data_IF_157128307396
#
_entry.id   IF_157128307396
#
_cell.length_a   1.000
_cell.length_b   1.000
_cell.length_c   1.000
_cell.angle_alpha   90.00
_cell.angle_beta   90.00
_cell.angle_gamma   90.00
#
_symmetry.space_group_name_H-M   'P 1'
#
loop_
_entity.id
_entity.type
_entity.pdbx_description
1 polymer ?
#
# COMPACT_ATOMS: atom_id res chain seq x y z
N UNK A 1 5.46 15.35 -17.12
CA UNK A 1 6.07 16.76 -17.01
C UNK A 1 5.00 17.83 -17.54
N UNK A 2 3.73 17.48 -18.01
CA UNK A 2 2.87 18.01 -18.22
C UNK A 2 2.07 18.68 -17.13
N UNK A 3 1.76 18.70 -16.24
CA UNK A 3 0.95 19.82 -15.21
C UNK A 3 2.42 20.55 -14.37
N UNK A 4 3.38 20.42 -14.49
CA UNK A 4 4.15 21.68 -14.46
C UNK A 4 4.73 22.57 -15.37
N UNK A 5 4.47 22.27 -16.23
CA UNK A 5 4.57 22.94 -17.53
C UNK A 5 3.43 24.08 -17.99
N UNK A 6 1.96 23.32 -17.49
CA UNK A 6 0.82 23.97 -17.87
C UNK A 6 0.64 24.88 -16.71
N UNK A 7 1.01 24.71 -15.72
CA UNK A 7 0.62 25.63 -14.71
C UNK A 7 1.27 27.02 -14.75
N UNK A 8 2.78 27.12 -15.38
CA UNK A 8 3.55 27.55 -15.33
C UNK A 8 3.15 28.63 -16.51
N UNK A 9 2.57 27.84 -17.39
CA UNK A 9 1.99 28.82 -18.91
C UNK A 9 1.17 29.47 -18.50
N UNK A 10 0.29 29.12 -17.96
CA UNK A 10 -1.00 30.01 -17.64
C UNK A 10 -0.88 30.70 -16.35
N UNK A 11 -0.68 30.17 -15.43
CA UNK A 11 -0.41 31.38 -14.27
C UNK A 11 0.85 31.81 -13.73
N UNK A 12 1.52 31.68 -14.33
CA UNK A 12 2.65 32.20 -14.45
C UNK A 12 3.40 31.79 -13.02
N UNK A 13 4.26 32.38 -12.41
CA UNK A 13 5.10 32.29 -11.14
C UNK A 13 4.41 31.85 -9.95
N UNK A 14 2.60 32.24 -9.84
CA UNK A 14 1.84 31.94 -8.74
C UNK A 14 1.37 30.55 -8.67
N UNK A 15 0.95 29.69 -10.34
CA UNK A 15 0.83 28.48 -10.65
C UNK A 15 1.81 27.52 -10.21
N UNK A 16 3.07 27.60 -10.55
CA UNK A 16 4.42 27.43 -10.14
C UNK A 16 4.33 26.94 -8.82
N UNK A 17 4.14 28.16 -7.90
CA UNK A 17 4.66 27.71 -6.21
C UNK A 17 3.05 26.83 -5.77
N UNK A 18 1.69 27.36 -6.25
CA UNK A 18 0.50 26.46 -6.26
C UNK A 18 0.92 25.16 -6.14
N UNK A 19 1.28 24.72 -7.23
CA UNK A 19 1.71 23.47 -7.87
C UNK A 19 2.87 22.78 -6.99
N UNK A 20 4.00 22.93 -6.92
CA UNK A 20 4.53 22.93 -5.63
C UNK A 20 4.23 22.35 -4.54
N UNK A 21 3.32 23.41 -3.90
CA UNK A 21 2.80 23.00 -2.27
C UNK A 21 1.99 21.99 -2.80
N UNK A 22 0.85 21.84 -3.93
CA UNK A 22 0.25 20.80 -4.08
C UNK A 22 1.15 19.52 -4.04
N UNK A 23 1.99 19.32 -4.74
CA UNK A 23 2.70 18.18 -4.56
C UNK A 23 3.80 17.69 -3.71
N UNK A 24 4.20 18.83 -2.82
CA UNK A 24 4.79 18.86 -1.28
C UNK A 24 3.26 18.18 -0.80
N UNK A 25 2.33 18.84 -0.38
CA UNK A 25 1.42 18.71 0.30
C UNK A 25 0.93 16.91 0.44
N UNK A 26 0.46 16.48 -1.10
CA UNK A 26 0.12 15.65 -1.63
C UNK A 26 1.16 14.16 -1.29
N UNK A 27 2.45 14.22 -1.39
CA UNK A 27 3.38 13.47 -1.23
C UNK A 27 3.49 13.10 0.28
N UNK A 28 3.54 14.45 0.88
CA UNK A 28 3.44 14.15 2.76
C UNK A 28 2.56 13.55 3.18
N UNK A 29 0.95 14.01 2.59
CA UNK A 29 0.01 13.00 2.74
C UNK A 29 -0.65 12.01 2.57
N UNK A 30 0.01 11.72 1.66
CA UNK A 30 0.56 9.77 0.81
C UNK A 30 1.15 9.44 1.79
N UNK A 31 2.82 9.55 2.43
CA UNK A 31 3.87 8.94 3.00
C UNK A 31 3.49 8.70 4.12
N UNK A 32 2.10 9.95 4.87
CA UNK A 32 2.38 9.23 6.45
C UNK A 32 1.05 8.46 6.47
N UNK A 33 0.14 8.46 5.19
CA UNK A 33 -0.87 7.39 5.43
C UNK A 33 -0.19 5.91 5.33
N UNK A 34 0.73 5.61 4.43
CA UNK A 34 1.64 4.50 3.94
C UNK A 34 2.30 4.04 4.96
N UNK A 35 3.37 4.96 6.14
CA UNK A 35 3.89 4.37 7.40
C UNK A 35 2.95 4.07 8.12
N UNK A 36 1.77 4.97 8.40
CA UNK A 36 1.01 4.20 9.53
C UNK A 36 0.28 3.24 9.25
N UNK A 37 -0.45 2.31 7.81
CA UNK A 37 -0.50 1.08 7.00
C UNK A 37 0.60 0.30 7.36
N UNK A 38 1.59 0.25 7.46
CA UNK A 38 2.63 -0.33 7.09
C UNK A 38 3.02 -1.02 9.16
N UNK A 39 3.03 0.36 9.83
CA UNK A 39 3.02 0.50 11.09
C UNK A 39 1.77 -0.76 11.79
N UNK A 40 0.58 -0.74 11.41
CA UNK A 40 -0.52 -1.22 12.20
C UNK A 40 -0.17 -2.92 10.95
N UNK A 41 -0.19 -3.09 10.02
CA UNK A 41 0.30 -4.24 9.61
C UNK A 41 1.17 -5.16 10.32
N UNK A 42 2.07 -4.62 10.87
CA UNK A 42 3.31 -5.38 11.59
C UNK A 42 2.73 -5.14 12.88
N UNK A 43 2.22 -4.34 13.48
CA UNK A 43 1.61 -4.38 15.14
C UNK A 43 0.93 -5.80 15.27
N UNK A 44 -0.10 -5.27 14.84
CA UNK A 44 -1.42 -6.33 14.07
C UNK A 44 -1.32 -7.99 13.66
N UNK A 45 -0.74 -7.92 12.60
CA UNK A 45 -0.99 -9.05 12.23
C UNK A 45 0.72 -10.15 12.23
N UNK A 46 1.43 -9.08 13.27
CA UNK A 46 3.14 -10.15 13.03
C UNK A 46 3.13 -9.80 14.43
N UNK A 47 3.49 -8.86 15.10
CA UNK A 47 3.65 -8.97 16.53
C UNK A 47 2.68 -9.29 17.55
N UNK A 48 1.31 -9.11 17.19
CA UNK A 48 -0.02 -9.48 17.95
C UNK A 48 -0.18 -11.21 17.71
N UNK A 49 0.22 -11.36 16.50
CA UNK A 49 0.17 -12.68 16.13
C UNK A 49 1.02 -13.82 16.71
N UNK A 50 2.15 -13.73 16.31
CA UNK A 50 3.37 -14.48 16.62
C UNK A 50 4.36 -13.90 17.85
N UNK A 51 4.46 -12.94 18.13
CA UNK A 51 5.32 -12.48 19.16
C UNK A 51 4.33 -12.31 21.10
N UNK A 52 3.44 -11.57 20.68
CA UNK A 52 2.62 -11.01 22.05
C UNK A 52 1.13 -11.72 22.01
N UNK A 53 0.44 -12.69 22.03
CA UNK A 53 -0.87 -12.89 21.32
C UNK A 53 -2.10 -12.57 22.68
N UNK A 54 -1.44 -11.67 23.56
CA UNK A 54 -2.29 -11.50 24.64
C UNK A 54 -1.98 -9.73 25.12
N UNK A 55 -0.97 -9.41 23.97
CA UNK A 55 -0.49 -8.17 24.22
C UNK A 55 -1.85 -6.97 24.47
N UNK A 56 -1.60 -5.91 25.55
CA UNK A 56 -2.18 -4.65 25.85
C UNK A 56 -2.42 -4.03 25.03
N UNK A 57 -3.19 -3.40 24.87
CA UNK A 57 -3.78 -2.08 23.26
C UNK A 57 -2.62 -1.14 23.62
N UNK A 58 -2.39 -0.80 24.39
CA UNK A 58 -0.80 0.35 24.76
C UNK A 58 0.56 -0.21 24.51
N UNK A 59 0.58 -1.20 24.98
CA UNK A 59 2.31 -2.33 23.83
C UNK A 59 1.57 -2.45 22.26
N UNK A 60 0.72 -2.64 21.97
CA UNK A 60 0.51 -2.54 20.62
C UNK A 60 0.67 -1.15 19.91
N UNK A 61 -0.01 -0.17 20.59
CA UNK A 61 0.38 1.34 20.15
C UNK A 61 2.07 1.78 20.16
N UNK A 62 2.56 1.34 21.37
CA UNK A 62 4.33 1.53 21.33
C UNK A 62 4.65 0.75 20.29
N UNK A 63 4.42 -0.53 19.90
CA UNK A 63 5.41 -1.12 18.99
C UNK A 63 4.75 -0.31 17.64
N UNK A 64 3.50 0.01 17.36
CA UNK A 64 2.81 1.04 16.15
C UNK A 64 4.77 2.26 15.96
N UNK A 65 4.42 2.47 17.02
CA UNK A 65 5.23 4.27 17.23
C UNK A 65 6.46 4.10 16.63
N UNK A 66 7.34 2.70 17.48
CA UNK A 66 8.49 2.81 16.89
C UNK A 66 8.28 1.94 15.79
N UNK A 67 7.54 1.14 15.54
CA UNK A 67 7.59 0.53 13.83
C UNK A 67 7.44 1.91 12.48
N UNK A 68 6.87 2.74 12.81
CA UNK A 68 6.50 4.15 12.21
C UNK A 68 8.57 4.76 12.05
N UNK A 69 9.23 4.70 12.82
CA UNK A 69 10.21 5.64 12.75
C UNK A 69 10.96 4.39 12.08
N UNK A 70 10.69 3.00 12.50
CA UNK A 70 12.31 2.17 11.95
C UNK A 70 11.94 2.64 10.23
N UNK A 71 10.92 1.75 9.71
CA UNK A 71 10.31 2.31 8.44
C UNK A 71 10.64 3.44 7.84
N UNK A 72 10.19 4.28 8.74
CA UNK A 72 10.91 6.00 7.44
C UNK A 72 12.68 5.77 7.47
N UNK A 73 13.15 5.18 8.12
CA UNK A 73 14.56 5.17 8.22
C UNK A 73 14.99 3.84 7.26
N UNK A 74 14.48 2.66 6.89
CA UNK A 74 14.48 1.68 6.47
C UNK A 74 14.11 2.35 4.94
N UNK A 75 12.60 2.70 4.90
CA UNK A 75 12.26 3.71 3.03
C UNK A 75 13.37 4.74 3.03
N UNK A 76 13.06 5.23 3.32
CA UNK A 76 14.43 6.43 3.31
C UNK A 76 16.00 6.07 2.69
N UNK A 77 16.33 5.14 2.74
CA UNK A 77 17.79 4.45 2.86
C UNK A 77 17.03 3.58 1.23
N UNK A 78 16.33 3.27 1.40
CA UNK A 78 16.06 2.11 0.18
C UNK A 78 15.76 3.24 -1.16
N UNK A 79 15.38 4.49 -0.87
CA UNK A 79 14.85 6.01 -1.88
C UNK A 79 15.80 6.29 -2.59
N UNK A 80 16.72 6.43 -1.64
CA UNK A 80 17.91 7.06 -1.36
C UNK A 80 18.91 5.82 -2.63
N UNK A 81 18.94 4.55 -2.27
CA UNK A 81 19.68 3.34 -2.90
C UNK A 81 19.29 3.62 -4.54
N UNK A 82 17.67 3.58 -4.77
CA UNK A 82 17.52 3.59 -6.21
C UNK A 82 17.32 5.09 -6.80
N UNK A 83 17.46 5.92 -6.33
CA UNK A 83 17.42 7.08 -6.60
C UNK A 83 18.98 6.72 -7.20
N UNK A 84 20.21 6.76 -6.69
CA UNK A 84 21.80 6.24 -6.96
C UNK A 84 21.48 5.26 -8.51
N UNK A 85 20.98 4.38 -8.48
CA UNK A 85 20.74 3.14 -9.53
C UNK A 85 20.09 4.33 -10.79
N UNK A 86 19.53 4.89 -10.28
CA UNK A 86 19.21 6.16 -12.10
C UNK A 86 18.02 5.34 -12.15
N UNK A 87 17.15 4.14 -11.69
CA UNK A 87 15.92 3.72 -11.76
C UNK A 87 14.97 4.56 -12.67
N UNK A 88 14.12 4.43 -13.67
CA UNK A 88 12.90 5.21 -14.17
C UNK A 88 12.20 4.46 -13.18
N UNK A 89 10.87 5.83 -12.58
CA UNK A 89 9.59 5.95 -11.83
C UNK A 89 9.05 4.82 -12.49
N UNK A 90 8.68 4.82 -13.81
CA UNK A 90 8.27 4.14 -14.36
C UNK A 90 8.54 2.53 -14.53
N UNK A 91 9.57 2.54 -13.86
CA UNK A 91 10.42 0.96 -14.16
C UNK A 91 9.72 0.77 -12.86
N UNK A 92 9.63 1.35 -11.93
CA UNK A 92 9.31 0.88 -10.57
C UNK A 92 7.75 0.67 -10.27
N UNK A 93 6.95 1.39 -11.22
CA UNK A 93 6.00 0.98 -10.78
C UNK A 93 5.57 -0.06 -11.74
N UNK A 94 5.56 -0.43 -12.59
CA UNK A 94 5.68 -1.65 -13.78
C UNK A 94 6.03 -2.59 -12.98
N UNK A 95 7.29 -3.00 -11.98
CA UNK A 95 7.90 -4.08 -11.45
C UNK A 95 6.72 -3.99 -10.23
N UNK A 96 6.68 -3.30 -9.47
CA UNK A 96 5.88 -3.41 -8.84
C UNK A 96 4.27 -4.12 -8.69
N UNK A 97 3.94 -4.14 -10.05
CA UNK A 97 2.56 -4.94 -10.46
C UNK A 97 2.60 -6.09 -10.93
N UNK A 98 4.06 -6.12 -10.97
CA UNK A 98 4.40 -7.48 -11.61
C UNK A 98 4.79 -8.49 -10.15
N UNK A 99 5.10 -8.02 -9.16
CA UNK A 99 5.76 -8.52 -7.89
C UNK A 99 4.24 -8.80 -7.33
N UNK A 100 3.29 -7.36 -7.00
CA UNK A 100 1.97 -7.51 -6.38
C UNK A 100 0.93 -7.75 -6.91
N UNK A 101 0.66 -7.74 -8.11
CA UNK A 101 -0.63 -7.85 -9.07
C UNK A 101 -1.02 -9.51 -8.58
N UNK A 102 -0.50 -10.14 -8.23
CA UNK A 102 -1.25 -11.32 -8.14
C UNK A 102 -1.81 -11.92 -7.17
N UNK A 103 -1.54 -11.01 -6.39
CA UNK A 103 -2.96 -10.85 -4.86
C UNK A 103 -4.00 -10.37 -5.01
N UNK A 104 -4.18 -8.83 -6.18
CA UNK A 104 -4.96 -8.01 -6.05
C UNK A 104 -6.80 -8.84 -6.27
N UNK A 105 -6.24 -9.67 -7.42
CA UNK A 105 -7.38 -10.46 -7.60
C UNK A 105 -8.58 -12.10 -6.22
N UNK A 106 -7.24 -12.26 -6.12
CA UNK A 106 -7.56 -13.20 -4.63
C UNK A 106 -8.31 -11.98 -3.66
N UNK A 107 -7.44 -11.46 -3.27
CA UNK A 107 -7.94 -10.45 -2.15
C UNK A 107 -9.87 -10.02 -2.43
N UNK A 108 -9.36 -9.20 -3.66
CA UNK A 108 -10.90 -9.03 -4.20
C UNK A 108 -11.78 -10.24 -3.81
N UNK A 109 -11.47 -10.98 -4.37
CA UNK A 109 -12.03 -12.42 -4.22
C UNK A 109 -12.99 -12.84 -3.26
N UNK A 110 -11.93 -12.82 -1.96
CA UNK A 110 -12.11 -13.09 -0.93
C UNK A 110 -12.99 -11.98 0.00
N UNK A 111 -13.23 -11.04 -0.89
CA UNK A 111 -14.28 -9.77 0.06
C UNK A 111 -15.96 -10.06 -0.72
N UNK A 112 -15.58 -10.37 -1.67
CA UNK A 112 -16.86 -10.23 -2.35
C UNK A 112 -17.61 -11.44 -2.93
N UNK A 113 -16.72 -12.50 -2.89
CA UNK A 113 -17.34 -14.18 -2.94
C UNK A 113 -17.45 -15.29 -2.30
N UNK A 114 -18.31 -14.95 -1.94
CA UNK A 114 -18.84 -16.44 -0.65
C UNK A 114 -17.96 -17.55 -0.81
N UNK A 115 -18.19 -18.36 -2.02
CA UNK A 115 -17.48 -19.25 -2.22
C UNK A 115 -15.53 -19.82 -2.36
N UNK A 116 -15.59 -17.91 -2.41
CA UNK A 116 -13.70 -18.25 -2.40
C UNK A 116 -13.06 -18.56 -1.24
N UNK A 117 -12.15 -19.80 -1.62
CA UNK A 117 -11.96 -20.41 -0.89
C UNK A 117 -10.13 -20.24 -0.04
N UNK A 118 -10.00 -19.78 1.07
CA UNK A 118 -8.82 -19.18 1.82
C UNK A 118 -7.74 -20.06 0.92
N UNK A 119 -7.85 -21.73 0.89
CA UNK A 119 -6.39 -22.03 -0.03
C UNK A 119 -6.45 -22.04 -1.13
N UNK A 120 -7.60 -21.51 -2.26
CA UNK A 120 -7.45 -21.16 -3.41
C UNK A 120 -7.08 -19.29 -3.40
N UNK A 121 -7.18 -18.74 -2.80
CA UNK A 121 -6.79 -17.22 -2.41
C UNK A 121 -5.20 -17.25 -2.39
N UNK A 122 -4.68 -17.87 -1.12
CA UNK A 122 -3.22 -18.03 -1.01
C UNK A 122 -2.44 -18.71 -1.88
N UNK A 123 -2.90 -19.79 -2.72
CA UNK A 123 -2.06 -20.36 -3.62
C UNK A 123 -2.50 -19.72 -4.82
N UNK A 124 -2.87 -19.11 -5.53
CA UNK A 124 -3.28 -18.47 -6.86
C UNK A 124 -2.35 -17.16 -6.27
N UNK A 125 -2.32 -16.77 -5.17
CA UNK A 125 -1.18 -15.47 -5.11
C UNK A 125 -0.10 -15.74 -5.17
N UNK A 126 0.46 -16.59 -4.23
CA UNK A 126 1.87 -17.56 -3.87
C UNK A 126 1.95 -17.75 -5.00
N UNK A 127 1.45 -18.42 -6.28
CA UNK A 127 1.96 -19.10 -7.31
C UNK A 127 1.79 -18.30 -8.19
N UNK A 128 0.98 -17.28 -8.62
CA UNK A 128 0.93 -16.05 -9.19
C UNK A 128 2.19 -15.74 -9.49
N UNK A 129 2.89 -15.29 -8.25
CA UNK A 129 3.85 -14.01 -8.44
C UNK A 129 5.39 -14.79 -8.77
N UNK A 130 5.34 -15.85 -8.52
CA UNK A 130 6.96 -16.24 -9.60
C UNK A 130 6.73 -16.65 -10.55
N UNK A 131 5.61 -17.13 -11.03
CA UNK A 131 5.28 -17.10 -12.74
C UNK A 131 4.88 -15.71 -13.62
N UNK A 132 4.64 -14.95 -12.83
CA UNK A 132 4.72 -13.57 -13.01
C UNK A 132 6.05 -12.87 -13.48
N UNK A 133 7.20 -13.70 -12.58
CA UNK A 133 8.17 -12.80 -12.42
C UNK A 133 9.08 -13.21 -13.55
N UNK A 134 8.93 -15.05 -13.30
CA UNK A 134 9.50 -15.56 -14.58
C UNK A 134 8.87 -15.53 -16.24
N UNK A 135 8.04 -15.20 -16.08
CA UNK A 135 7.14 -14.90 -17.36
C UNK A 135 7.81 -13.32 -17.96
N UNK A 136 8.00 -12.41 -16.90
CA UNK A 136 8.40 -10.82 -17.10
C UNK A 136 9.94 -11.30 -17.68
N UNK A 137 10.92 -12.44 -16.72
CA UNK A 137 12.32 -12.35 -17.09
C UNK A 137 12.82 -13.20 -18.54
N UNK A 138 11.79 -14.27 -18.53
CA UNK A 138 12.04 -15.41 -19.81
C UNK A 138 11.95 -14.14 -21.01
N UNK A 139 10.49 -13.56 -21.43
CA UNK A 139 10.67 -12.60 -22.22
C UNK A 139 11.34 -11.22 -22.58
N UNK A 140 11.93 -10.74 -21.25
CA UNK A 140 13.39 -9.81 -21.23
C UNK A 140 14.20 -10.64 -21.84
N UNK A 141 14.92 -11.86 -21.84
CA UNK A 141 15.77 -12.54 -21.96
C UNK A 141 15.76 -13.22 -23.30
N UNK A 142 14.43 -13.50 -23.98
CA UNK A 142 14.40 -14.01 -25.09
C UNK A 142 13.68 -12.66 -26.53
N UNK A 143 13.44 -11.57 -26.06
CA UNK A 143 13.46 -10.92 -26.73
C UNK A 143 15.16 -9.65 -27.09
N UNK A 144 16.08 -10.08 -26.47
CA UNK A 144 16.89 -9.37 -26.27
C UNK A 144 18.09 -10.94 -26.04
N UNK A 145 18.36 -11.45 -27.03
CA UNK A 145 19.13 -12.37 -26.97
C UNK A 145 19.84 -12.78 -25.82
N UNK A 146 19.26 -13.31 -25.21
CA UNK A 146 19.35 -13.70 -23.40
C UNK A 146 20.17 -12.94 -22.47
N UNK A 147 20.38 -11.25 -23.08
CA UNK A 147 20.42 -10.00 -22.11
C UNK A 147 19.30 -9.89 -21.25
N UNK A 148 19.47 -9.60 -19.72
CA UNK A 148 19.23 -9.54 -18.70
C UNK A 148 19.77 -8.37 -17.76
N UNK A 149 19.23 -7.20 -17.99
CA UNK A 149 19.36 -5.86 -17.19
C UNK A 149 18.60 -5.16 -17.36
N UNK A 150 18.74 -3.84 -16.64
CA UNK A 150 17.79 -3.16 -16.42
C UNK A 150 16.88 -2.19 -17.85
N UNK A 151 17.92 -2.00 -18.69
CA UNK A 151 17.18 -1.41 -20.32
C UNK A 151 16.09 -2.84 -20.91
N UNK A 152 16.40 -3.87 -21.22
CA UNK A 152 16.24 -5.10 -21.52
C UNK A 152 14.78 -5.16 -20.59
N UNK A 153 14.45 -4.61 -18.90
CA UNK A 153 13.79 -5.59 -17.99
C UNK A 153 12.77 -4.55 -18.41
N UNK A 154 13.64 -3.33 -18.60
CA UNK A 154 12.16 -1.64 -18.44
C UNK A 154 11.19 -1.96 -19.95
N UNK A 155 11.94 -2.80 -20.59
CA UNK A 155 10.93 -2.15 -22.28
C UNK A 155 9.93 -2.79 -22.25
N UNK A 156 8.24 -2.37 -22.43
CA UNK A 156 6.94 -2.35 -22.77
C UNK A 156 6.73 -4.10 -22.52
N UNK A 157 7.20 -4.38 -23.77
CA UNK A 157 6.59 -5.91 -23.93
C UNK A 157 7.14 -7.15 -22.73
N UNK A 158 7.98 -7.08 -22.15
CA UNK A 158 8.51 -8.12 -20.76
C UNK A 158 7.56 -7.27 -19.59
N UNK A 159 7.29 -5.92 -19.57
CA UNK A 159 6.60 -5.21 -18.47
C UNK A 159 4.90 -5.79 -19.01
N UNK A 160 4.94 -5.78 -19.58
CA UNK A 160 3.28 -6.04 -20.05
C UNK A 160 2.63 -7.50 -19.98
N UNK A 161 4.05 -8.29 -20.34
CA UNK A 161 3.98 -9.71 -20.12
C UNK A 161 3.92 -10.57 -18.75
N UNK A 162 4.45 -9.60 -18.15
CA UNK A 162 4.76 -9.83 -16.04
C UNK A 162 3.33 -9.54 -15.76
N UNK A 163 2.97 -8.09 -15.95
CA UNK A 163 1.64 -7.25 -15.67
C UNK A 163 0.88 -8.60 -15.67
N UNK A 164 0.73 -8.96 -16.92
CA UNK A 164 -0.77 -9.89 -17.55
C UNK A 164 -0.43 -10.97 -16.92
N UNK A 165 0.14 -11.99 -16.76
CA UNK A 165 0.45 -13.04 -16.31
C UNK A 165 0.04 -12.87 -14.71
N UNK A 166 0.41 -11.75 -14.11
CA UNK A 166 0.53 -11.55 -12.51
C UNK A 166 -1.39 -11.22 -12.07
N UNK A 167 -1.87 -10.40 -12.84
CA UNK A 167 -3.26 -10.50 -12.99
C UNK A 167 -4.17 -11.92 -13.62
N UNK A 168 -3.88 -12.18 -14.90
CA UNK A 168 -4.88 -13.01 -15.39
C UNK A 168 -4.28 -14.36 -14.64
N UNK A 169 -3.52 -14.43 -14.88
CA UNK A 169 -3.32 -16.41 -14.88
C UNK A 169 -3.71 -16.27 -12.93
N UNK A 170 -3.14 -15.81 -12.02
CA UNK A 170 -3.95 -15.68 -10.22
C UNK A 170 -5.17 -15.76 -10.66
N UNK A 171 -6.04 -15.06 -11.59
CA UNK A 171 -7.42 -14.43 -11.67
C UNK A 171 -8.11 -16.10 -11.52
N UNK A 172 -7.23 -16.51 -12.54
CA UNK A 172 -8.09 -17.80 -12.89
C UNK A 172 -7.58 -18.80 -12.64
N UNK A 173 -7.04 -18.88 -12.01
CA UNK A 173 -6.08 -20.06 -10.57
C UNK A 173 -7.25 -19.42 -9.74
N UNK A 174 -7.03 -18.64 -9.12
CA UNK A 174 -7.87 -18.31 -7.44
C UNK A 174 -9.53 -19.19 -8.30
N UNK A 175 -10.12 -18.57 -9.08
CA UNK A 175 -11.11 -18.88 -9.64
C UNK A 175 -11.31 -20.67 -10.11
N UNK A 176 -11.07 -21.05 -10.59
CA UNK A 176 -10.34 -22.88 -10.84
C UNK A 176 -10.52 -23.22 -9.36
N UNK A 177 -9.84 -22.85 -8.38
CA UNK A 177 -9.38 -23.06 -6.92
C UNK A 177 -10.74 -23.17 -6.05
N UNK A 178 -11.37 -22.30 -5.87
CA UNK A 178 -12.43 -21.83 -5.44
C UNK A 178 -13.66 -22.83 -5.89
N UNK A 179 -13.71 -23.34 -7.45
CA UNK A 179 -14.91 -24.07 -7.79
C UNK A 179 -14.28 -25.42 -7.29
N UNK A 180 -13.10 -25.64 -7.11
CA UNK A 180 -12.96 -27.16 -7.11
C UNK A 180 -12.75 -27.56 -5.51
N UNK A 181 -12.21 -26.51 -4.56
CA UNK A 181 -12.15 -26.52 -3.19
C UNK A 181 -13.26 -25.17 -2.52
N UNK A 182 -14.26 -24.92 -3.00
CA UNK A 182 -15.61 -24.55 -2.55
C UNK A 182 -15.42 -24.36 -1.19
N UNK A 183 -15.34 -23.31 -0.39
CA UNK A 183 -15.38 -22.74 1.02
C UNK A 183 -16.59 -21.86 1.01
N UNK A 184 -17.90 -22.20 1.53
CA UNK A 184 -19.33 -21.23 1.36
C UNK A 184 -19.28 -20.47 2.98
N UNK A 185 -18.89 -19.27 2.72
CA UNK A 185 -18.53 -18.13 3.68
C UNK A 185 -20.34 -17.11 4.05
N UNK A 186 -20.50 -17.61 5.58
CA UNK A 186 -21.52 -17.01 6.04
C UNK A 186 -21.10 -15.61 6.32
N UNK A 187 -21.70 -15.09 5.49
CA UNK A 187 -21.16 -13.45 5.86
C UNK A 187 -21.87 -12.72 6.94
N UNK A 188 -22.80 -13.64 7.68
CA UNK A 188 -23.57 -13.00 9.11
C UNK A 188 -22.16 -13.28 10.36
N UNK A 189 -21.74 -14.06 10.25
CA UNK A 189 -20.35 -14.37 10.73
C UNK A 189 -19.32 -12.47 10.72
N UNK A 190 -19.17 -12.13 10.36
CA UNK A 190 -18.97 -10.64 10.04
C UNK A 190 -19.35 -9.94 10.92
N UNK A 191 -20.36 -9.72 11.15
CA UNK A 191 -21.27 -9.29 12.13
C UNK A 191 -21.11 -9.26 13.94
N UNK A 192 -20.77 -10.33 14.04
CA UNK A 192 -20.26 -11.55 15.12
C UNK A 192 -18.72 -10.69 15.69
N UNK A 193 -17.77 -10.62 14.85
CA UNK A 193 -16.82 -11.03 14.84
C UNK A 193 -16.39 -8.86 15.81
N UNK A 194 -16.05 -9.34 16.94
CA UNK A 194 -16.06 -7.77 18.21
C UNK A 194 -14.99 -7.06 17.09
N UNK A 195 -15.85 -5.90 17.14
CA UNK A 195 -15.30 -4.77 16.49
C UNK A 195 -13.94 -4.36 16.83
N UNK A 196 -12.64 -5.14 16.72
CA UNK A 196 -11.60 -4.91 16.87
C UNK A 196 -11.13 -3.21 16.80
N UNK A 197 -12.00 -2.43 17.20
CA UNK A 197 -11.93 -1.06 17.61
C UNK A 197 -11.51 -0.91 19.16
N UNK A 198 -10.60 -1.50 19.63
CA UNK A 198 -10.41 -0.55 20.96
C UNK A 198 -9.40 0.53 19.73
N UNK A 199 -10.59 1.65 19.94
CA UNK A 199 -10.42 3.01 19.13
C UNK A 199 -9.23 3.04 18.06
N UNK A 200 -10.00 3.07 16.95
CA UNK A 200 -9.52 3.13 15.52
C UNK A 200 -8.30 4.41 15.96
N UNK A 201 -6.79 4.33 15.29
CA UNK A 201 -5.99 5.36 15.14
C UNK A 201 -6.36 6.32 15.09
N UNK A 202 -7.62 6.45 14.02
CA UNK A 202 -8.04 7.77 13.42
C UNK A 202 -9.13 8.38 14.30
N UNK A 203 -9.50 7.54 15.46
CA UNK A 203 -10.51 8.07 16.71
C UNK A 203 -9.73 8.62 18.01
N UNK A 204 -8.58 7.37 17.98
CA UNK A 204 -7.06 7.71 19.25
C UNK A 204 -7.09 9.46 18.96
N UNK A 205 -6.45 9.64 17.36
CA UNK A 205 -5.99 10.67 17.30
C UNK A 205 -7.07 11.68 16.75
N UNK A 206 -8.46 11.38 16.31
CA UNK A 206 -9.65 12.57 16.64
C UNK A 206 -9.59 12.50 18.04
N UNK A 207 -9.97 11.93 19.09
CA UNK A 207 -9.98 11.79 20.05
C UNK A 207 -9.04 12.70 21.02
N UNK A 208 -7.52 12.75 20.77
CA UNK A 208 -6.80 13.29 21.18
C UNK A 208 -6.22 14.87 20.37
N UNK A 209 -7.15 14.98 19.33
CA UNK A 209 -6.76 15.98 17.99
C UNK A 209 -8.18 16.72 19.07
N UNK A 210 -9.20 15.90 19.11
CA UNK A 210 -10.48 16.99 20.00
C UNK A 210 -10.39 17.26 21.42
N UNK A 211 -9.38 16.53 22.00
CA UNK A 211 -9.51 16.83 23.34
C UNK A 211 -8.46 18.30 23.35
N UNK A 212 -7.19 17.85 22.72
CA UNK A 212 -6.47 19.20 22.42
C UNK A 212 -6.86 20.30 21.74
N UNK A 213 -8.31 20.16 20.36
CA UNK A 213 -9.13 21.14 20.16
C UNK A 213 -9.96 21.93 21.12
N UNK A 214 -10.61 21.17 21.98
CA UNK A 214 -11.30 21.77 23.00
C UNK A 214 -10.70 22.51 23.92
N UNK A 215 -9.09 22.36 24.10
CA UNK A 215 -8.61 22.65 25.33
C UNK A 215 -7.93 23.86 24.17
N UNK A 216 -7.35 24.23 23.23
CA UNK A 216 -7.72 25.35 22.18
C UNK A 216 -8.42 26.31 21.92
N UNK A 217 -10.07 25.29 22.21
CA UNK A 217 -11.00 26.45 21.68
C UNK A 217 -11.33 26.98 22.99
N UNK A 218 -11.03 26.19 24.16
CA UNK A 218 -10.72 27.00 25.67
C UNK A 218 -10.39 28.25 25.93
N UNK A 219 -9.35 27.91 25.35
CA UNK A 219 -8.00 28.84 25.74
C UNK A 219 -8.31 29.86 25.15
N UNK A 220 -8.82 30.17 23.80
CA UNK A 220 -9.30 30.83 22.54
C UNK A 220 -10.59 31.85 23.29
N UNK A 221 -11.59 31.64 23.85
CA UNK A 221 -12.16 31.87 24.25
C UNK A 221 -12.00 32.60 25.51
N UNK A 222 -11.13 32.13 26.71
CA UNK A 222 -10.53 32.35 27.91
C UNK A 222 -9.80 33.93 27.43
N UNK A 223 -8.99 33.77 26.39
CA UNK A 223 -7.59 34.71 26.54
C UNK A 223 -8.78 35.56 24.94
N UNK A 224 -9.84 35.72 24.71
CA UNK A 224 -10.42 36.93 23.86
C UNK A 224 -10.04 36.71 22.15
N UNK A 225 -9.03 35.62 22.39
CA UNK A 225 -8.25 35.45 20.78
C UNK A 225 -9.05 34.70 19.64
N UNK A 226 -10.10 34.55 19.97
CA UNK A 226 -10.80 34.43 18.79
C UNK A 226 -11.08 35.48 17.86
N UNK A 227 -11.42 35.51 16.45
CA UNK A 227 -11.64 36.64 15.38
C UNK A 227 -12.79 37.11 15.53
N UNK A 228 -12.58 38.39 15.57
CA UNK A 228 -13.72 39.38 14.73
C UNK A 228 -12.30 39.99 14.21
#
# INVERSE_FOLDING_TARGET
LVPPAVATHLMGKGGAFLLMLQLFLAVTSTGNSEQMAVASLFSYDVYRQYFNPQASNEKLLLVSRIMVGVYAVVSGVIAIILLEIGLNLGWVYLVMGIIIGSAVFPLAACITWKKCSAVAAVTSSLVGMPLAIMTWLVTAATLNDGVVDLDTTAQDYPMLAGNLVALVFSSILCIILSFIFPQDFDWNELQKIPVAHGKTEHEVLDHDTRMELNKIYSICIKTGAGLT
#
